data_IF_733065370469
#
_entry.id   IF_733065370469
#
_cell.length_a   1.000
_cell.length_b   1.000
_cell.length_c   1.000
_cell.angle_alpha   90.00
_cell.angle_beta   90.00
_cell.angle_gamma   90.00
#
_symmetry.space_group_name_H-M   'P 1'
#
loop_
_entity.id
_entity.type
_entity.pdbx_description
1 polymer ?
#
# COMPACT_ATOMS: atom_id res chain seq x y z
N UNK A 1 -4.25 -26.95 -18.39
CA UNK A 1 -4.15 -26.67 -19.55
C UNK A 1 -5.04 -25.54 -20.33
N UNK A 2 -4.89 -24.32 -20.31
CA UNK A 2 -5.99 -23.31 -20.75
C UNK A 2 -6.30 -23.19 -21.91
N UNK A 3 -7.75 -22.21 -22.14
CA UNK A 3 -8.53 -22.04 -23.35
C UNK A 3 -7.46 -21.75 -24.11
N UNK A 4 -7.61 -22.20 -25.67
CA UNK A 4 -6.32 -21.16 -26.64
C UNK A 4 -7.75 -20.50 -27.44
N UNK A 5 -7.34 -19.47 -27.27
CA UNK A 5 -8.30 -18.31 -28.01
C UNK A 5 -8.33 -18.63 -29.45
N UNK A 6 -9.31 -18.48 -30.28
CA UNK A 6 -9.56 -18.75 -31.50
C UNK A 6 -8.62 -18.20 -32.38
N UNK A 7 -8.56 -18.22 -33.77
CA UNK A 7 -7.76 -17.40 -34.36
C UNK A 7 -8.27 -16.24 -34.77
N UNK A 8 -7.81 -14.98 -34.88
CA UNK A 8 -8.37 -13.96 -35.70
C UNK A 8 -8.41 -14.05 -37.04
N UNK A 9 -9.31 -14.01 -37.62
CA UNK A 9 -10.14 -13.57 -38.93
C UNK A 9 -9.15 -12.93 -40.00
N UNK A 10 -8.77 -13.42 -41.48
CA UNK A 10 -8.11 -12.44 -42.10
C UNK A 10 -8.82 -11.30 -42.20
N UNK A 11 -7.87 -10.19 -42.41
CA UNK A 11 -8.37 -9.10 -42.99
C UNK A 11 -9.17 -8.44 -43.67
N UNK A 12 -8.96 -9.43 -45.18
CA UNK A 12 -9.86 -9.53 -45.86
C UNK A 12 -11.79 -9.77 -45.86
N UNK A 13 -11.61 -10.49 -44.71
CA UNK A 13 -13.28 -10.61 -44.98
C UNK A 13 -13.82 -9.63 -44.15
N UNK A 14 -13.21 -8.99 -43.38
CA UNK A 14 -13.55 -7.61 -42.70
C UNK A 14 -14.15 -6.38 -43.73
N UNK A 15 -13.03 -6.33 -44.90
CA UNK A 15 -12.57 -5.24 -45.57
C UNK A 15 -13.37 -5.87 -46.90
N UNK A 16 -14.30 -6.74 -47.29
CA UNK A 16 -15.33 -7.02 -47.94
C UNK A 16 -16.47 -6.97 -47.57
N UNK A 17 -16.87 -6.92 -46.09
CA UNK A 17 -18.39 -7.00 -45.40
C UNK A 17 -18.23 -5.30 -45.29
N UNK A 18 -17.40 -4.61 -45.22
CA UNK A 18 -17.17 -3.16 -45.13
C UNK A 18 -17.67 -2.57 -46.69
N UNK A 19 -16.92 -2.97 -47.61
CA UNK A 19 -17.21 -2.31 -48.96
C UNK A 19 -18.98 -2.86 -49.58
N UNK A 20 -19.14 -4.05 -48.59
CA UNK A 20 -20.69 -4.20 -49.28
C UNK A 20 -21.82 -3.42 -48.32
N UNK A 21 -21.18 -2.81 -46.76
CA UNK A 21 -22.30 -1.94 -46.46
C UNK A 21 -21.57 -0.60 -46.67
N UNK A 22 -20.92 -0.33 -47.13
CA UNK A 22 -20.79 1.21 -48.05
C UNK A 22 -21.16 1.15 -49.13
N UNK A 23 -21.56 0.17 -49.81
CA UNK A 23 -22.73 0.06 -51.20
C UNK A 23 -23.75 0.11 -50.73
N UNK A 24 -23.93 -0.44 -49.75
CA UNK A 24 -25.64 -0.23 -49.58
C UNK A 24 -26.07 1.21 -48.93
N UNK A 25 -24.99 1.55 -48.67
CA UNK A 25 -25.00 3.16 -47.69
C UNK A 25 -25.86 3.56 -48.74
N UNK A 26 -24.57 4.25 -50.21
CA UNK A 26 -24.99 5.43 -50.95
C UNK A 26 -26.23 4.91 -51.78
N UNK A 27 -27.50 3.65 -51.76
CA UNK A 27 -28.22 4.05 -52.55
C UNK A 27 -29.68 4.12 -51.81
N UNK A 28 -29.90 4.73 -50.33
CA UNK A 28 -31.04 4.88 -49.89
C UNK A 28 -31.22 6.41 -50.42
N UNK A 29 -32.04 6.56 -51.07
CA UNK A 29 -33.03 8.38 -51.23
C UNK A 29 -32.96 8.67 -50.39
N UNK A 30 -32.36 9.77 -50.08
CA UNK A 30 -32.15 10.64 -49.08
C UNK A 30 -34.02 11.13 -48.87
N UNK A 31 -34.33 10.20 -48.16
CA UNK A 31 -35.70 10.46 -47.54
C UNK A 31 -35.34 12.22 -47.01
N UNK A 32 -36.67 13.32 -47.43
CA UNK A 32 -36.51 14.73 -46.92
C UNK A 32 -36.83 14.75 -45.45
N UNK A 33 -35.59 15.09 -44.70
CA UNK A 33 -36.13 14.71 -43.27
C UNK A 33 -37.37 15.61 -42.89
N UNK A 34 -38.28 14.89 -42.57
CA UNK A 34 -39.45 15.33 -41.87
C UNK A 34 -39.08 16.48 -40.62
N UNK A 35 -40.21 17.38 -41.05
CA UNK A 35 -39.62 18.70 -40.25
C UNK A 35 -39.60 18.21 -38.63
N UNK A 36 -38.46 18.91 -37.95
CA UNK A 36 -38.30 17.90 -36.44
C UNK A 36 -39.01 19.25 -36.02
N UNK A 37 -40.21 18.84 -35.35
CA UNK A 37 -40.88 19.68 -34.63
C UNK A 37 -40.05 19.55 -32.88
N UNK A 38 -39.20 20.69 -32.69
CA UNK A 38 -38.50 20.99 -31.96
C UNK A 38 -39.15 21.49 -31.08
N UNK A 39 -39.33 20.51 -29.56
CA UNK A 39 -39.74 21.04 -27.99
C UNK A 39 -38.51 20.96 -27.41
N UNK A 40 -38.50 22.44 -27.12
CA UNK A 40 -36.67 22.42 -26.01
C UNK A 40 -37.37 21.67 -25.24
N UNK A 41 -36.25 20.96 -24.66
CA UNK A 41 -36.64 20.27 -23.21
C UNK A 41 -36.42 21.14 -21.96
N UNK A 42 -37.34 21.01 -21.11
CA UNK A 42 -37.58 21.67 -19.92
C UNK A 42 -36.35 20.97 -18.90
N UNK A 43 -36.67 21.83 -17.79
CA UNK A 43 -35.30 21.99 -16.89
C UNK A 43 -36.69 20.18 -15.96
N UNK A 44 -37.49 20.46 -15.85
CA UNK A 44 -38.53 18.80 -15.58
C UNK A 44 -37.94 18.03 -16.43
N UNK A 45 -38.16 18.31 -17.58
CA UNK A 45 -37.95 17.01 -18.55
C UNK A 45 -36.59 16.11 -18.12
N UNK A 46 -35.23 17.05 -17.49
CA UNK A 46 -33.90 16.90 -17.58
C UNK A 46 -33.61 16.25 -16.47
N UNK A 47 -35.15 16.79 -15.15
CA UNK A 47 -34.81 16.30 -13.73
C UNK A 47 -35.56 14.72 -13.28
N UNK A 48 -36.56 14.89 -14.81
CA UNK A 48 -37.53 13.44 -14.65
C UNK A 48 -36.47 12.10 -15.22
N UNK A 49 -35.36 12.62 -16.07
CA UNK A 49 -34.62 11.62 -17.11
C UNK A 49 -34.03 11.17 -16.06
N UNK A 50 -33.06 12.53 -15.69
CA UNK A 50 -31.80 11.81 -15.15
C UNK A 50 -31.75 11.68 -13.14
N UNK A 51 -32.85 12.51 -12.81
CA UNK A 51 -33.21 11.99 -11.42
C UNK A 51 -32.11 13.16 -10.62
N UNK A 52 -32.22 13.24 -9.92
CA UNK A 52 -31.07 13.88 -8.35
C UNK A 52 -29.91 13.28 -9.36
N UNK A 53 -29.36 12.60 -9.48
CA UNK A 53 -27.72 11.76 -10.00
C UNK A 53 -27.81 13.01 -11.29
N UNK A 54 -28.75 13.81 -11.77
CA UNK A 54 -27.45 14.38 -12.90
C UNK A 54 -27.97 16.03 -12.77
N UNK A 55 -28.04 16.31 -11.46
CA UNK A 55 -28.14 17.48 -10.78
C UNK A 55 -26.43 17.21 -9.63
N UNK A 56 -26.56 16.20 -8.61
CA UNK A 56 -25.84 16.70 -7.53
C UNK A 56 -24.34 15.35 -8.06
N UNK A 57 -23.88 14.70 -8.87
CA UNK A 57 -23.44 13.80 -9.10
C UNK A 57 -22.36 14.41 -9.44
N UNK A 58 -21.20 15.18 -8.36
CA UNK A 58 -20.13 15.91 -8.85
C UNK A 58 -18.82 15.10 -9.56
N UNK A 59 -18.97 15.45 -11.06
CA UNK A 59 -17.72 14.65 -11.55
C UNK A 59 -16.26 14.58 -10.83
N UNK A 60 -16.08 13.77 -10.54
CA UNK A 60 -14.60 13.56 -9.58
C UNK A 60 -13.36 14.71 -10.05
N UNK A 61 -12.64 15.25 -9.62
CA UNK A 61 -12.26 16.27 -9.93
C UNK A 61 -11.01 16.03 -10.57
N UNK A 62 -10.01 16.92 -11.40
CA UNK A 62 -9.23 16.78 -12.41
C UNK A 62 -7.90 16.32 -11.18
N UNK A 63 -7.73 15.12 -11.65
CA UNK A 63 -5.99 15.03 -10.69
C UNK A 63 -5.14 15.74 -10.42
N UNK A 64 -3.99 15.73 -9.59
CA UNK A 64 -2.80 16.65 -9.57
C UNK A 64 -2.54 16.63 -11.08
N UNK A 65 -2.02 17.52 -11.46
CA UNK A 65 -1.27 18.24 -12.91
C UNK A 65 0.07 17.36 -12.78
N UNK A 66 0.53 16.63 -13.70
CA UNK A 66 1.71 15.93 -13.60
C UNK A 66 3.27 16.85 -13.90
N UNK A 67 2.81 17.82 -14.96
CA UNK A 67 3.79 18.72 -15.17
C UNK A 67 4.22 20.30 -14.52
N UNK A 68 3.28 20.59 -13.45
CA UNK A 68 3.63 21.31 -12.30
C UNK A 68 5.16 20.90 -11.88
N UNK A 69 5.99 22.19 -11.90
CA UNK A 69 7.34 22.36 -11.31
C UNK A 69 7.31 21.86 -10.08
N UNK A 70 6.50 22.18 -9.63
CA UNK A 70 6.12 21.66 -7.77
C UNK A 70 6.02 20.08 -7.75
N UNK A 71 5.17 19.52 -8.40
CA UNK A 71 5.25 18.14 -8.17
C UNK A 71 6.34 17.51 -8.76
N UNK A 72 6.64 17.97 -9.82
CA UNK A 72 8.14 17.31 -10.09
C UNK A 72 9.43 17.42 -9.32
N UNK A 73 9.21 18.68 -8.71
CA UNK A 73 10.45 18.49 -7.72
C UNK A 73 10.12 17.94 -6.60
N UNK A 74 8.95 17.95 -5.80
CA UNK A 74 8.55 16.81 -4.68
C UNK A 74 8.80 15.38 -5.44
N UNK A 75 8.73 14.91 -6.68
CA UNK A 75 9.05 13.56 -6.64
C UNK A 75 10.57 13.41 -7.15
N UNK A 76 11.49 14.85 -7.57
CA UNK A 76 12.85 14.36 -7.25
C UNK A 76 13.26 13.86 -6.29
N UNK A 77 12.88 14.99 -5.06
CA UNK A 77 13.35 14.86 -3.52
C UNK A 77 12.98 13.40 -2.76
N UNK A 78 11.05 12.73 -3.28
CA UNK A 78 11.30 11.66 -3.04
C UNK A 78 12.31 10.55 -3.40
N UNK A 79 12.37 10.25 -4.48
CA UNK A 79 13.45 9.49 -5.32
C UNK A 79 14.90 10.03 -4.74
N UNK A 80 14.97 10.96 -4.48
CA UNK A 80 16.93 11.23 -3.90
C UNK A 80 16.39 10.43 -2.70
N UNK A 81 15.16 10.52 -1.87
CA UNK A 81 15.32 10.36 -0.25
C UNK A 81 15.10 8.46 -0.22
N UNK A 82 14.44 8.06 -1.35
CA UNK A 82 14.27 6.80 -1.73
C UNK A 82 15.72 6.06 -2.15
N UNK A 83 16.56 6.73 -2.89
CA UNK A 83 17.98 6.56 -3.45
C UNK A 83 18.74 5.91 -2.20
N UNK A 84 18.65 7.11 -1.35
CA UNK A 84 19.46 7.31 -0.16
C UNK A 84 18.93 6.19 0.95
N UNK A 85 17.70 5.75 1.61
CA UNK A 85 17.41 4.58 1.99
C UNK A 85 18.09 3.37 1.44
N UNK A 86 17.77 3.40 0.12
CA UNK A 86 18.20 1.89 -0.27
C UNK A 86 19.88 1.58 0.00
N UNK A 87 20.46 2.67 -0.31
CA UNK A 87 22.07 2.76 -0.43
C UNK A 87 22.37 2.76 1.62
N UNK A 88 21.57 3.30 2.09
CA UNK A 88 21.82 3.23 3.94
C UNK A 88 21.37 1.37 4.57
N UNK A 89 20.64 0.67 4.00
CA UNK A 89 19.99 -0.30 4.42
C UNK A 89 21.29 -1.24 3.69
N UNK A 90 21.74 -1.06 1.96
CA UNK A 90 22.61 -1.74 1.57
C UNK A 90 23.88 -1.70 2.45
N UNK A 91 24.83 -0.80 2.77
CA UNK A 91 25.29 -0.47 3.62
C UNK A 91 25.20 -1.14 4.90
N UNK A 92 24.12 -0.87 5.57
CA UNK A 92 24.14 -1.83 6.53
C UNK A 92 24.21 -3.35 7.14
N UNK A 93 23.55 -3.79 5.47
CA UNK A 93 23.61 -5.19 5.46
C UNK A 93 25.30 -5.41 5.09
N UNK A 94 25.84 -4.87 4.67
CA UNK A 94 27.05 -5.10 4.27
C UNK A 94 28.00 -5.27 5.64
N UNK A 95 27.96 -4.26 6.29
CA UNK A 95 28.26 -3.98 7.65
C UNK A 95 27.87 -5.23 8.68
N UNK A 96 26.73 -5.53 8.65
CA UNK A 96 26.53 -6.73 9.47
C UNK A 96 26.60 -7.76 8.85
N UNK A 97 26.68 -8.31 7.61
CA UNK A 97 27.35 -9.47 7.34
C UNK A 97 28.30 -9.47 7.71
N UNK A 98 29.79 -8.69 7.45
CA UNK A 98 31.27 -8.69 7.50
C UNK A 98 31.26 -8.77 9.02
N UNK A 99 30.58 -8.76 10.12
CA UNK A 99 30.57 -8.15 11.92
C UNK A 99 29.94 -9.63 12.27
N UNK A 100 29.27 -10.50 12.12
CA UNK A 100 28.70 -11.38 12.79
C UNK A 100 28.99 -12.93 13.09
N UNK A 101 29.65 -13.02 14.49
CA UNK A 101 30.17 -14.16 14.65
C UNK A 101 28.47 -14.95 14.64
N UNK A 102 28.73 -16.60 14.37
CA UNK A 102 27.94 -16.99 14.26
C UNK A 102 26.59 -17.56 15.25
N UNK A 103 25.86 -17.19 15.57
CA UNK A 103 25.32 -17.07 16.68
C UNK A 103 25.40 -18.50 17.20
N UNK A 104 25.46 -18.72 18.49
CA UNK A 104 25.71 -19.54 18.99
C UNK A 104 24.43 -20.67 19.31
N UNK A 105 24.46 -21.85 19.25
CA UNK A 105 23.68 -22.86 19.04
C UNK A 105 22.58 -22.44 19.63
N UNK A 106 21.43 -22.04 19.56
CA UNK A 106 20.53 -21.81 20.66
C UNK A 106 20.07 -23.40 21.42
N UNK A 107 20.40 -23.20 22.72
CA UNK A 107 20.21 -23.72 23.89
C UNK A 107 18.92 -25.00 23.78
N UNK A 108 19.23 -25.86 23.91
CA UNK A 108 18.04 -27.14 23.59
C UNK A 108 17.14 -26.64 24.33
N UNK A 109 15.86 -26.38 24.26
CA UNK A 109 14.78 -25.84 24.85
C UNK A 109 14.49 -26.67 26.39
N UNK A 110 15.26 -26.41 27.51
CA UNK A 110 14.83 -27.16 28.33
C UNK A 110 13.43 -27.09 28.55
N UNK A 111 12.67 -28.26 28.63
CA UNK A 111 11.42 -29.43 28.65
C UNK A 111 10.24 -28.11 29.47
N UNK A 112 10.02 -27.61 28.80
CA UNK A 112 8.76 -26.57 28.96
C UNK A 112 7.97 -26.98 30.11
N UNK A 113 7.49 -26.44 31.49
CA UNK A 113 6.46 -26.99 31.92
C UNK A 113 4.49 -27.38 31.51
N UNK A 114 4.83 -27.01 30.13
CA UNK A 114 3.86 -27.16 29.00
C UNK A 114 4.37 -28.29 28.89
N UNK A 115 5.27 -29.08 28.48
CA UNK A 115 5.48 -30.04 27.46
C UNK A 115 5.43 -31.47 29.11
N UNK A 116 5.60 -30.96 30.15
CA UNK A 116 5.45 -32.37 31.31
C UNK A 116 3.69 -32.00 31.03
N UNK A 117 3.34 -30.78 31.50
CA UNK A 117 2.09 -31.08 31.49
C UNK A 117 1.18 -32.11 30.41
N UNK A 118 1.70 -31.78 29.26
CA UNK A 118 1.25 -32.79 28.12
C UNK A 118 1.42 -33.97 28.06
N UNK A 119 2.79 -34.48 28.72
CA UNK A 119 2.95 -35.57 28.74
C UNK A 119 2.52 -36.58 29.74
N UNK A 120 2.43 -35.76 30.82
CA UNK A 120 1.48 -36.01 32.09
C UNK A 120 -0.20 -36.56 31.86
N UNK A 121 -0.88 -35.54 31.02
CA UNK A 121 -2.11 -35.20 30.93
C UNK A 121 -2.58 -37.01 29.61
N UNK A 122 -1.27 -37.26 29.12
CA UNK A 122 -1.45 -38.23 27.84
C UNK A 122 -1.72 -39.45 28.97
N UNK A 123 -0.67 -39.74 29.95
CA UNK A 123 -0.92 -41.24 30.58
C UNK A 123 -2.12 -41.10 31.66
N UNK A 124 -2.27 -39.82 31.84
CA UNK A 124 -3.41 -40.28 32.78
C UNK A 124 -4.92 -40.93 32.11
N UNK A 125 -5.28 -42.26 32.70
CA UNK A 125 -6.87 -42.74 32.08
C UNK A 125 -8.11 -41.41 31.90
N UNK A 126 -8.53 -41.67 30.87
CA UNK A 126 -9.43 -40.53 30.76
C UNK A 126 -10.87 -40.99 31.15
N UNK A 127 -11.18 -40.16 31.61
CA UNK A 127 -12.48 -40.23 32.93
C UNK A 127 -13.70 -40.54 32.15
N UNK A 128 -14.31 -41.35 32.68
CA UNK A 128 -16.02 -41.47 31.91
C UNK A 128 -16.63 -40.80 32.05
N UNK A 129 -16.91 -39.70 30.82
CA UNK A 129 -17.73 -38.73 30.89
C UNK A 129 -19.20 -38.75 30.89
N UNK A 130 -19.40 -39.17 32.53
CA UNK A 130 -21.08 -38.95 32.91
C UNK A 130 -21.65 -37.95 31.24
N UNK A 131 -23.01 -37.77 31.06
CA UNK A 131 -24.04 -36.91 30.96
C UNK A 131 -23.82 -35.42 31.15
N UNK A 132 -23.95 -34.46 31.53
CA UNK A 132 -24.46 -33.63 32.44
C UNK A 132 -24.04 -32.24 31.93
N UNK A 133 -25.28 -31.83 31.98
CA UNK A 133 -25.49 -29.68 31.83
C UNK A 133 -24.37 -29.11 32.00
N UNK A 134 -24.03 -28.26 31.15
CA UNK A 134 -23.51 -26.86 30.87
C UNK A 134 -23.21 -26.10 32.04
N UNK A 135 -22.56 -25.58 32.46
CA UNK A 135 -22.13 -24.25 33.11
C UNK A 135 -20.39 -23.86 33.31
N UNK A 136 -20.15 -22.81 32.82
CA UNK A 136 -19.07 -21.56 32.90
C UNK A 136 -18.18 -22.42 33.76
N UNK A 137 -16.81 -21.48 32.84
CA UNK A 137 -15.51 -21.24 33.33
C UNK A 137 -15.31 -19.62 33.77
N UNK A 138 -14.40 -19.09 35.06
CA UNK A 138 -14.38 -17.68 34.94
C UNK A 138 -13.27 -16.78 34.50
N UNK A 139 -13.11 -15.76 34.35
CA UNK A 139 -11.97 -14.77 33.49
C UNK A 139 -10.91 -14.81 34.44
N UNK A 140 -10.03 -14.72 34.14
CA UNK A 140 -8.16 -14.37 34.48
C UNK A 140 -8.17 -13.12 34.20
N UNK A 141 -7.09 -12.47 34.51
CA UNK A 141 -6.73 -10.99 34.67
C UNK A 141 -5.54 -11.23 34.19
N UNK A 142 -5.05 -10.09 33.43
CA UNK A 142 -3.70 -9.73 32.24
C UNK A 142 -2.54 -9.18 32.53
N UNK A 143 -1.76 -9.92 32.87
CA UNK A 143 0.25 -9.42 33.61
C UNK A 143 0.54 -9.16 32.30
N UNK A 144 0.75 -8.35 31.46
CA UNK A 144 1.59 -7.92 30.32
C UNK A 144 1.69 -6.65 29.99
N UNK A 145 0.79 -5.70 31.07
CA UNK A 145 1.83 -4.54 31.12
C UNK A 145 2.54 -3.53 31.38
N UNK A 146 3.54 -4.64 32.19
CA UNK A 146 5.26 -4.29 32.79
C UNK A 146 6.36 -3.95 31.85
N UNK A 147 5.82 -5.06 30.68
CA UNK A 147 7.17 -5.53 30.31
C UNK A 147 7.57 -4.32 28.81
N UNK A 148 6.44 -3.48 28.68
CA UNK A 148 6.40 -2.61 26.90
C UNK A 148 6.81 -0.67 27.79
N UNK A 149 6.40 -0.71 29.25
CA UNK A 149 6.69 0.08 30.02
C UNK A 149 8.77 0.68 30.00
N UNK A 150 9.30 -0.24 30.04
CA UNK A 150 10.48 -0.57 30.44
C UNK A 150 11.48 0.02 28.72
N UNK A 151 10.79 -0.87 27.63
CA UNK A 151 10.91 -0.25 26.09
C UNK A 151 10.95 1.30 26.07
N UNK A 152 10.14 1.21 26.32
CA UNK A 152 9.55 3.27 25.80
C UNK A 152 10.44 4.04 26.89
N UNK A 153 11.14 3.64 28.16
CA UNK A 153 12.16 4.19 28.79
C UNK A 153 13.90 4.63 28.01
N UNK A 154 13.93 3.27 27.56
CA UNK A 154 15.36 2.98 26.92
C UNK A 154 15.40 4.04 25.71
N UNK A 155 14.32 3.98 25.04
CA UNK A 155 13.91 5.08 23.50
C UNK A 155 13.93 6.12 23.76
N UNK A 156 13.64 6.71 24.98
CA UNK A 156 13.63 8.11 25.16
C UNK A 156 15.43 8.79 25.26
N UNK A 157 16.05 7.72 25.97
CA UNK A 157 17.53 7.92 26.47
C UNK A 157 18.25 8.14 25.26
N UNK A 158 18.12 6.91 23.95
CA UNK A 158 18.56 6.75 22.68
C UNK A 158 18.36 8.04 22.10
N UNK A 159 17.26 8.91 22.18
CA UNK A 159 16.94 9.85 21.49
C UNK A 159 17.61 11.06 22.13
N UNK A 160 17.22 11.23 23.14
CA UNK A 160 18.07 12.18 23.40
C UNK A 160 19.35 12.28 23.10
N UNK A 161 20.14 11.29 23.48
CA UNK A 161 21.50 10.83 22.76
C UNK A 161 22.03 11.19 21.61
N UNK A 162 20.85 11.02 20.66
CA UNK A 162 21.37 11.04 18.98
C UNK A 162 20.47 12.98 18.64
N UNK A 163 19.85 13.44 19.47
CA UNK A 163 19.69 15.05 19.19
C UNK A 163 20.98 16.05 19.66
N UNK A 164 21.45 15.23 20.84
CA UNK A 164 22.70 15.97 21.37
C UNK A 164 24.21 15.81 20.31
N UNK A 165 23.80 14.56 20.11
CA UNK A 165 25.39 14.20 18.52
C UNK A 165 24.55 15.16 17.37
N UNK A 166 23.32 15.67 17.06
CA UNK A 166 23.10 15.79 15.95
C UNK A 166 24.04 17.16 16.12
N UNK A 167 23.43 18.11 17.41
CA UNK A 167 23.78 19.61 18.00
C UNK A 167 25.16 19.39 17.56
N UNK A 168 25.75 18.64 17.98
CA UNK A 168 27.43 18.52 17.98
C UNK A 168 28.07 18.64 16.71
N UNK A 169 27.39 17.83 15.82
CA UNK A 169 27.61 17.96 14.39
C UNK A 169 27.71 19.06 13.76
N UNK A 170 26.12 19.77 13.73
CA UNK A 170 25.91 21.27 13.14
C UNK A 170 27.11 22.05 13.70
N UNK A 171 27.68 21.89 14.91
CA UNK A 171 28.56 22.98 15.36
C UNK A 171 29.74 22.74 14.81
N UNK A 172 30.54 21.89 14.94
CA UNK A 172 31.52 21.22 13.83
C UNK A 172 31.56 22.15 12.46
N UNK A 173 30.14 21.46 11.94
CA UNK A 173 30.06 21.91 10.10
C UNK A 173 29.82 23.66 10.14
N UNK A 174 29.45 24.19 11.68
CA UNK A 174 29.54 25.44 11.47
C UNK A 174 31.10 25.91 11.12
N UNK A 175 32.22 25.82 12.11
CA UNK A 175 33.29 26.11 12.04
C UNK A 175 33.57 25.73 10.94
N UNK A 176 33.79 24.88 9.89
CA UNK A 176 34.03 24.60 8.82
C UNK A 176 33.80 25.51 7.68
N UNK A 177 32.66 25.66 8.05
CA UNK A 177 31.66 27.02 7.28
C UNK A 177 32.60 28.25 7.41
N UNK A 178 32.66 28.82 8.48
CA UNK A 178 33.70 29.92 8.74
C UNK A 178 34.84 29.95 8.76
N UNK A 179 35.33 28.49 8.92
CA UNK A 179 36.98 28.89 8.02
C UNK A 179 36.79 28.91 6.50
N UNK A 180 36.32 28.62 5.89
CA UNK A 180 36.69 28.66 4.38
C UNK A 180 35.78 29.89 3.58
N UNK A 181 35.28 29.98 4.66
CA UNK A 181 34.53 31.69 4.64
C UNK A 181 35.84 32.75 4.99
N UNK A 182 36.79 32.40 5.73
CA UNK A 182 37.94 33.04 6.28
C UNK A 182 38.98 32.65 4.84
N UNK A 183 39.06 31.89 4.15
CA UNK A 183 39.93 31.50 3.25
C UNK A 183 39.99 32.64 2.49
N UNK A 184 41.11 33.50 1.73
CA UNK A 184 40.97 34.65 0.41
C UNK A 184 41.15 33.68 -0.55
N UNK A 185 39.77 33.54 -1.16
CA UNK A 185 40.25 33.47 -2.64
C UNK A 185 41.07 33.99 -3.59
#
# INVERSE_FOLDING_TARGET
AGPRKPPRAPPEALARKVAEEEAVAVQRPKQPRLPVEYTPATMEDYKQRYGEKGAAQELGRLGPDLDDEGVMMKRAVQEKVKQFSKELKRINTQRSTAVVPKPPPKPEPKVNSRAKALEFAQNIPRPKLKPNQAKAAPAVPDASKDADREKDIADWEEIRRRIKQHDEDVAKVAEVKEFLNRLPF
#
